data_IF_891200031123
#
_entry.id   IF_891200031123
#
_cell.length_a   1.000
_cell.length_b   1.000
_cell.length_c   1.000
_cell.angle_alpha   90.00
_cell.angle_beta   90.00
_cell.angle_gamma   90.00
#
_symmetry.space_group_name_H-M   'P 1'
#
loop_
_entity.id
_entity.type
_entity.pdbx_description
1 polymer ?
#
# COMPACT_ATOMS: atom_id res chain seq x y z
N UNK A 1 21.67 32.12 -58.81
CA UNK A 1 20.97 32.91 -60.57
C UNK A 1 19.53 32.04 -60.28
N UNK A 2 18.59 33.10 -60.29
CA UNK A 2 17.43 32.73 -60.85
C UNK A 2 17.46 32.67 -62.24
N UNK A 3 16.21 32.17 -62.78
CA UNK A 3 14.61 31.65 -62.47
C UNK A 3 14.25 30.91 -63.96
N UNK A 4 13.40 29.87 -63.85
CA UNK A 4 12.56 30.09 -65.49
C UNK A 4 10.95 28.94 -64.90
N UNK A 5 9.98 30.14 -64.92
CA UNK A 5 8.24 29.93 -64.82
C UNK A 5 8.41 29.39 -66.43
N UNK A 6 7.34 27.94 -66.26
CA UNK A 6 6.08 28.21 -67.44
C UNK A 6 5.17 27.87 -66.93
N UNK A 7 3.67 28.52 -67.00
CA UNK A 7 2.47 28.19 -67.35
C UNK A 7 2.10 27.46 -68.65
N UNK A 8 0.78 26.25 -68.38
CA UNK A 8 0.08 26.57 -69.51
C UNK A 8 -1.86 26.24 -68.71
N UNK A 9 -2.07 27.06 -69.42
CA UNK A 9 -3.64 26.98 -69.08
C UNK A 9 -4.63 26.02 -70.36
N UNK A 10 -5.84 25.85 -69.73
CA UNK A 10 -7.04 25.07 -70.42
C UNK A 10 -7.17 23.87 -70.40
N UNK A 11 -8.37 23.78 -70.49
CA UNK A 11 -9.92 24.17 -70.27
C UNK A 11 -10.86 23.06 -69.85
N UNK A 12 -12.22 22.86 -69.56
CA UNK A 12 -12.97 22.16 -68.64
C UNK A 12 -13.25 21.17 -69.01
N UNK A 13 -13.93 20.18 -68.58
CA UNK A 13 -14.85 19.25 -69.62
C UNK A 13 -16.04 18.28 -68.10
N UNK A 14 -17.04 19.17 -68.71
CA UNK A 14 -18.30 18.20 -67.41
C UNK A 14 -18.66 17.12 -68.15
N UNK A 15 -18.92 16.14 -67.41
CA UNK A 15 -20.01 14.90 -67.54
C UNK A 15 -19.41 14.43 -66.18
N UNK A 16 -20.96 13.95 -65.80
CA UNK A 16 -21.46 12.67 -65.63
C UNK A 16 -21.85 12.47 -64.06
N UNK A 17 -23.16 12.61 -63.51
CA UNK A 17 -22.88 12.14 -62.11
C UNK A 17 -23.23 10.59 -62.10
N UNK A 18 -22.94 9.87 -60.99
CA UNK A 18 -23.44 8.68 -60.88
C UNK A 18 -23.38 8.36 -59.28
N UNK A 19 -24.58 8.32 -58.58
CA UNK A 19 -24.84 8.10 -57.45
C UNK A 19 -24.31 6.83 -56.96
N UNK A 20 -23.01 6.75 -56.06
CA UNK A 20 -22.94 5.16 -55.47
C UNK A 20 -22.81 5.90 -53.85
N UNK A 21 -24.37 5.22 -53.51
CA UNK A 21 -24.92 5.50 -52.09
C UNK A 21 -24.52 4.49 -51.34
N UNK A 22 -22.91 5.25 -50.58
CA UNK A 22 -21.86 4.14 -50.18
C UNK A 22 -22.21 3.69 -48.72
N UNK A 23 -23.12 3.47 -48.07
CA UNK A 23 -23.83 2.85 -46.96
C UNK A 23 -21.97 2.61 -46.41
N UNK A 24 -22.08 3.82 -45.46
CA UNK A 24 -21.23 3.79 -44.02
C UNK A 24 -21.82 3.25 -42.78
N UNK A 25 -21.01 2.19 -42.92
CA UNK A 25 -21.58 1.18 -41.79
C UNK A 25 -20.83 1.29 -40.53
N UNK A 26 -21.38 2.73 -39.59
CA UNK A 26 -21.04 3.06 -38.49
C UNK A 26 -20.83 2.23 -37.50
N UNK A 27 -19.54 1.40 -37.53
CA UNK A 27 -19.35 1.23 -36.04
C UNK A 27 -20.12 2.21 -34.73
N UNK A 28 -20.87 1.76 -34.34
CA UNK A 28 -21.78 2.34 -33.08
C UNK A 28 -20.71 1.62 -31.88
N UNK A 29 -19.50 2.18 -31.72
CA UNK A 29 -18.52 1.95 -30.20
C UNK A 29 -20.26 2.45 -29.52
N UNK A 30 -20.28 0.66 -28.93
CA UNK A 30 -21.43 1.14 -27.20
C UNK A 30 -20.42 1.94 -26.46
N UNK A 31 -21.23 2.86 -25.83
CA UNK A 31 -20.48 3.52 -24.93
C UNK A 31 -20.13 2.46 -23.64
N UNK A 32 -18.60 2.52 -23.14
CA UNK A 32 -18.49 1.65 -22.26
C UNK A 32 -19.42 1.97 -21.12
N UNK A 33 -19.95 0.91 -20.45
CA UNK A 33 -21.01 1.50 -19.27
C UNK A 33 -20.20 2.30 -18.38
N UNK A 34 -20.17 3.68 -18.68
CA UNK A 34 -20.05 4.84 -17.11
C UNK A 34 -20.20 3.43 -15.82
N UNK A 35 -18.84 3.06 -15.57
CA UNK A 35 -19.38 2.20 -14.13
C UNK A 35 -19.84 3.16 -12.72
N UNK A 36 -21.12 3.17 -12.37
CA UNK A 36 -22.10 4.21 -11.56
C UNK A 36 -20.63 3.68 -10.97
N UNK A 37 -19.71 5.17 -10.23
CA UNK A 37 -19.42 5.24 -8.66
C UNK A 37 -20.46 5.60 -8.07
N UNK A 38 -20.24 4.00 -6.74
CA UNK A 38 -21.09 4.71 -5.63
C UNK A 38 -21.13 5.56 -4.78
N UNK A 39 -22.25 6.28 -4.42
CA UNK A 39 -22.15 7.92 -3.97
C UNK A 39 -20.86 7.79 -2.72
N UNK A 40 -20.15 8.07 -2.66
CA UNK A 40 -18.82 8.18 -1.42
C UNK A 40 -19.96 8.36 0.16
N UNK A 41 -19.61 7.56 0.77
CA UNK A 41 -20.11 7.57 2.33
C UNK A 41 -19.85 8.83 2.92
N UNK A 42 -18.97 9.27 3.08
CA UNK A 42 -17.62 10.00 3.50
C UNK A 42 -16.64 10.69 2.52
N UNK A 43 -16.23 11.97 2.75
CA UNK A 43 -15.25 12.29 2.75
C UNK A 43 -14.37 13.60 3.42
N UNK A 44 -12.74 12.86 3.64
CA UNK A 44 -12.28 14.04 4.12
C UNK A 44 -10.65 14.87 3.29
N UNK A 45 -10.77 15.73 2.94
CA UNK A 45 -9.75 16.44 2.44
C UNK A 45 -9.11 17.53 3.14
N UNK A 46 -7.45 17.50 2.75
CA UNK A 46 -6.77 18.26 3.99
C UNK A 46 -5.60 18.62 2.64
N UNK A 47 -5.79 20.11 2.43
CA UNK A 47 -4.84 20.42 1.50
C UNK A 47 -3.74 21.18 2.13
N UNK A 48 -2.73 20.47 1.87
CA UNK A 48 -1.10 21.32 2.46
C UNK A 48 0.33 21.52 2.01
N UNK A 49 0.91 22.62 2.62
CA UNK A 49 2.45 23.14 1.88
C UNK A 49 3.67 22.34 2.69
N UNK A 50 4.46 22.67 2.70
CA UNK A 50 5.61 22.38 3.67
C UNK A 50 5.15 23.30 4.82
N UNK A 51 5.02 24.13 4.56
CA UNK A 51 4.42 25.27 5.98
C UNK A 51 3.44 24.95 6.99
N UNK A 52 2.61 24.80 6.36
CA UNK A 52 0.87 23.96 7.18
C UNK A 52 0.29 23.66 6.37
N UNK A 53 -0.67 23.40 7.11
CA UNK A 53 -2.49 22.74 6.13
C UNK A 53 -2.75 24.04 5.67
N UNK A 54 -3.39 24.02 4.53
CA UNK A 54 -4.08 25.36 3.71
C UNK A 54 -5.59 25.00 3.43
N UNK A 55 -6.13 24.32 3.71
CA UNK A 55 -7.80 23.76 3.52
C UNK A 55 -8.19 22.20 3.94
N UNK A 56 -9.15 22.56 4.67
CA UNK A 56 -9.95 21.16 5.28
C UNK A 56 -10.98 21.26 4.63
N UNK A 57 -12.01 19.88 4.72
CA UNK A 57 -13.17 19.66 4.17
C UNK A 57 -13.52 18.33 4.92
N UNK A 58 -14.71 18.34 5.25
CA UNK A 58 -14.81 17.08 5.54
C UNK A 58 -16.29 16.80 5.77
N UNK A 59 -16.88 15.39 4.90
CA UNK A 59 -18.78 15.61 4.76
C UNK A 59 -18.87 14.19 4.75
N UNK A 60 -20.04 13.73 5.33
CA UNK A 60 -20.62 12.15 4.39
C UNK A 60 -20.38 11.55 6.52
N UNK A 61 -20.87 10.42 6.70
CA UNK A 61 -21.15 9.59 7.32
C UNK A 61 -19.69 9.09 8.03
N UNK A 62 -19.13 8.98 9.30
CA UNK A 62 -18.41 7.95 9.73
C UNK A 62 -18.59 6.22 10.18
N UNK A 63 -19.86 6.17 9.31
CA UNK A 63 -20.41 4.20 9.79
C UNK A 63 -20.68 4.15 10.93
N UNK A 64 -20.75 5.53 11.83
CA UNK A 64 -21.07 5.08 13.13
C UNK A 64 -22.58 5.84 13.20
N UNK A 65 -23.86 5.55 13.09
CA UNK A 65 -24.91 6.00 13.19
C UNK A 65 -25.42 7.48 14.25
N UNK A 66 -25.66 7.85 13.22
CA UNK A 66 -25.67 9.83 13.49
C UNK A 66 -24.13 10.05 13.44
N UNK A 67 -23.14 9.88 13.14
CA UNK A 67 -21.72 10.41 13.78
C UNK A 67 -21.21 11.14 12.10
N UNK A 68 -21.19 12.50 11.74
CA UNK A 68 -20.29 13.04 10.79
C UNK A 68 -18.86 12.24 10.81
N UNK A 69 -18.25 12.26 9.76
CA UNK A 69 -16.56 12.18 9.56
C UNK A 69 -16.15 13.39 9.87
N UNK A 70 -14.69 13.51 10.77
CA UNK A 70 -13.91 14.57 11.21
C UNK A 70 -12.43 14.87 10.21
N UNK A 71 -11.50 15.54 10.36
CA UNK A 71 -10.40 15.59 10.31
C UNK A 71 -9.44 14.24 10.94
N UNK A 72 -10.09 14.44 12.16
CA UNK A 72 -9.09 13.39 13.29
C UNK A 72 -9.71 12.02 13.15
N UNK A 73 -10.64 11.90 12.56
CA UNK A 73 -10.95 10.12 12.82
C UNK A 73 -10.12 9.40 11.97
N UNK A 74 -9.59 8.14 12.38
CA UNK A 74 -8.39 7.26 11.90
C UNK A 74 -9.31 6.63 10.94
N UNK A 75 -8.75 6.53 9.87
CA UNK A 75 -8.69 5.73 8.72
C UNK A 75 -7.67 4.91 8.74
N UNK A 76 -8.70 3.02 8.19
CA UNK A 76 -7.46 2.40 7.45
C UNK A 76 -6.68 2.82 6.32
N UNK A 77 -5.36 3.49 5.91
CA UNK A 77 -5.17 4.25 4.72
C UNK A 77 -4.52 3.22 3.75
N UNK A 78 -4.71 1.63 4.04
CA UNK A 78 -3.61 0.98 2.81
C UNK A 78 -2.32 1.05 2.37
N UNK A 79 -2.61 0.95 1.23
CA UNK A 79 -1.01 1.22 1.04
C UNK A 79 -0.48 2.19 0.83
N UNK A 80 -0.83 3.32 1.28
CA UNK A 80 0.01 4.91 2.43
C UNK A 80 0.81 4.20 3.22
N UNK A 81 0.07 3.18 3.69
CA UNK A 81 1.22 2.40 5.02
C UNK A 81 3.02 1.97 4.97
N UNK A 82 2.85 1.79 3.50
CA UNK A 82 4.36 1.49 3.14
C UNK A 82 5.12 3.04 3.20
N UNK A 83 4.36 3.79 2.83
CA UNK A 83 5.65 5.24 2.69
C UNK A 83 6.20 5.32 4.60
N UNK A 84 4.69 4.81 5.21
CA UNK A 84 5.62 5.46 6.89
C UNK A 84 6.39 4.49 6.98
N UNK A 85 6.28 3.06 7.01
CA UNK A 85 7.14 2.13 6.92
C UNK A 85 8.54 2.25 6.50
N UNK A 86 8.75 2.80 5.41
CA UNK A 86 9.87 3.79 4.69
C UNK A 86 10.41 4.26 5.16
N UNK A 87 10.19 5.46 5.62
CA UNK A 87 10.52 6.36 6.87
C UNK A 87 11.20 5.21 7.84
N UNK A 88 10.51 4.74 8.68
CA UNK A 88 11.22 4.23 9.75
C UNK A 88 12.25 3.21 8.87
N UNK A 89 12.26 2.75 8.31
CA UNK A 89 13.38 2.10 7.42
C UNK A 89 14.48 2.98 6.81
N UNK A 90 14.58 4.43 6.73
CA UNK A 90 15.40 5.47 6.35
C UNK A 90 16.00 5.49 7.63
N UNK A 91 14.91 5.82 8.53
CA UNK A 91 15.88 6.61 10.02
C UNK A 91 16.41 5.70 10.68
N UNK A 92 16.63 4.07 10.58
CA UNK A 92 17.67 2.90 10.87
C UNK A 92 19.08 3.09 10.36
N UNK A 93 18.66 3.33 8.84
CA UNK A 93 19.58 3.40 8.04
C UNK A 93 20.48 4.60 8.22
N UNK A 94 20.13 5.77 8.82
CA UNK A 94 20.65 7.00 8.90
C UNK A 94 21.36 6.29 10.57
N UNK A 95 20.86 6.26 10.80
CA UNK A 95 21.54 5.79 12.55
C UNK A 95 22.52 4.12 12.51
N UNK A 96 23.13 3.95 11.11
CA UNK A 96 23.53 2.81 10.78
C UNK A 96 23.21 1.43 11.45
N UNK A 97 21.92 0.73 12.06
CA UNK A 97 21.32 0.03 12.20
C UNK A 97 21.42 -0.55 11.05
N UNK A 98 20.27 -0.31 10.08
CA UNK A 98 20.25 -1.07 8.85
C UNK A 98 20.73 -0.37 7.80
N UNK A 99 21.69 -1.35 7.05
CA UNK A 99 22.25 -1.64 5.72
C UNK A 99 21.11 -1.72 4.15
N UNK A 100 20.85 -0.73 3.93
CA UNK A 100 20.27 -0.86 2.61
C UNK A 100 20.41 -2.18 1.46
N UNK A 101 21.46 -1.95 1.52
CA UNK A 101 22.14 -2.67 0.54
C UNK A 101 22.68 -4.19 0.80
N UNK A 102 22.84 -4.40 2.46
CA UNK A 102 23.10 -5.91 2.78
C UNK A 102 21.88 -6.76 2.40
N UNK A 103 22.09 -8.11 2.63
CA UNK A 103 21.21 -9.29 2.09
C UNK A 103 20.78 -9.41 3.24
N UNK A 104 19.38 -9.44 3.04
CA UNK A 104 18.20 -9.26 4.33
C UNK A 104 17.84 -10.62 5.26
N UNK A 105 18.68 -12.12 4.48
CA UNK A 105 18.68 -13.28 5.12
C UNK A 105 19.39 -13.07 6.64
N UNK A 106 20.94 -11.83 6.29
CA UNK A 106 21.57 -11.84 7.03
C UNK A 106 21.01 -11.53 8.73
N UNK A 107 20.12 -10.23 8.49
CA UNK A 107 19.21 -9.83 9.82
C UNK A 107 18.46 -10.61 10.54
N UNK A 108 17.64 -11.78 9.20
CA UNK A 108 16.84 -12.80 9.35
C UNK A 108 17.24 -14.17 10.04
N UNK A 109 18.37 -14.01 9.97
CA UNK A 109 18.98 -15.66 10.25
C UNK A 109 18.38 -16.64 9.46
N UNK A 110 17.82 -16.48 8.19
CA UNK A 110 16.85 -17.45 7.74
C UNK A 110 17.19 -16.81 5.78
N UNK A 111 17.01 -17.60 4.92
CA UNK A 111 17.38 -17.47 3.23
C UNK A 111 16.39 -16.56 2.95
N UNK A 112 15.93 -15.52 2.73
CA UNK A 112 15.57 -14.81 1.52
C UNK A 112 16.15 -15.08 0.19
N UNK A 113 15.71 -15.71 -0.60
CA UNK A 113 16.11 -16.30 -2.26
C UNK A 113 15.05 -16.69 -3.09
N UNK A 114 15.76 -15.82 -4.14
CA UNK A 114 14.60 -16.58 -5.50
C UNK A 114 15.07 -18.22 -5.66
N UNK A 115 14.44 -19.13 -5.97
CA UNK A 115 15.25 -20.75 -6.04
C UNK A 115 15.60 -20.72 -7.43
N UNK A 116 14.98 -19.54 -8.35
CA UNK A 116 15.54 -19.46 -9.60
C UNK A 116 16.92 -18.79 -9.90
N UNK A 117 17.34 -18.08 -8.70
CA UNK A 117 18.28 -17.17 -8.96
C UNK A 117 18.98 -17.14 -7.11
N UNK A 118 19.51 -18.38 -7.12
CA UNK A 118 19.92 -18.15 -5.63
C UNK A 118 21.13 -17.73 -5.35
N UNK A 119 22.17 -17.39 -6.48
CA UNK A 119 23.09 -16.55 -5.82
C UNK A 119 23.24 -14.72 -5.61
N UNK A 120 21.61 -14.68 -6.28
CA UNK A 120 21.44 -13.01 -6.10
C UNK A 120 20.42 -13.10 -4.61
N UNK A 121 21.43 -11.93 -3.71
CA UNK A 121 20.88 -11.61 -2.68
C UNK A 121 19.70 -10.84 -2.90
N UNK A 122 18.66 -10.66 -1.85
CA UNK A 122 17.39 -9.56 -1.62
C UNK A 122 18.07 -8.73 -0.90
N UNK A 123 17.98 -7.67 -0.95
CA UNK A 123 18.20 -6.42 -0.26
C UNK A 123 16.97 -5.53 0.62
N UNK A 124 17.06 -4.59 1.34
CA UNK A 124 16.10 -3.89 1.61
C UNK A 124 15.89 -2.95 0.59
N UNK A 125 16.69 -2.77 -0.22
CA UNK A 125 16.73 -1.30 -1.08
C UNK A 125 15.64 -2.46 -1.77
N UNK A 126 15.57 -3.03 -2.49
CA UNK A 126 15.29 -3.98 -3.36
C UNK A 126 13.52 -4.74 -2.94
N UNK A 127 13.35 -4.78 -1.77
CA UNK A 127 12.00 -5.31 -0.88
C UNK A 127 11.17 -3.24 -1.52
N UNK A 128 12.17 -1.98 -0.66
CA UNK A 128 11.44 -0.72 -0.38
C UNK A 128 11.10 -0.44 -1.85
N UNK A 129 12.01 -0.95 -2.77
CA UNK A 129 11.65 -0.31 -4.31
C UNK A 129 10.60 -1.46 -5.18
N UNK A 130 10.15 -2.35 -4.27
CA UNK A 130 9.51 -3.57 -5.24
C UNK A 130 10.12 -4.09 -6.63
N UNK A 131 11.65 -4.04 -5.67
CA UNK A 131 12.42 -4.96 -7.01
C UNK A 131 13.09 -6.40 -6.72
N UNK A 132 12.54 -7.25 -5.66
CA UNK A 132 12.86 -8.23 -5.41
C UNK A 132 12.55 -9.35 -5.40
N UNK A 133 11.58 -9.25 -7.00
CA UNK A 133 11.28 -10.44 -7.29
C UNK A 133 10.36 -11.61 -6.58
N UNK A 134 9.52 -11.18 -5.38
CA UNK A 134 8.39 -10.89 -4.53
C UNK A 134 7.21 -10.92 -5.72
N UNK A 135 6.36 -11.80 -5.26
CA UNK A 135 5.01 -12.11 -5.75
C UNK A 135 4.06 -12.43 -5.05
N UNK A 136 2.78 -11.74 -4.80
CA UNK A 136 1.56 -11.85 -3.77
C UNK A 136 0.62 -13.00 -4.62
N UNK A 137 0.99 -14.44 -4.87
CA UNK A 137 0.57 -15.66 -5.62
C UNK A 137 0.88 -16.87 -4.33
N UNK A 138 0.79 -16.22 -3.19
CA UNK A 138 0.92 -16.96 -2.03
C UNK A 138 0.04 -16.45 -1.00
N UNK A 139 -0.70 -16.85 0.16
CA UNK A 139 -0.91 -16.24 1.11
C UNK A 139 0.61 -15.84 2.51
N UNK A 140 0.36 -14.75 2.35
CA UNK A 140 1.60 -13.90 3.07
C UNK A 140 1.12 -13.48 4.23
N UNK A 141 -0.10 -13.62 4.62
CA UNK A 141 -0.85 -13.09 5.90
C UNK A 141 -0.76 -14.40 6.58
N UNK A 142 0.34 -14.73 7.75
CA UNK A 142 0.06 -15.83 8.41
C UNK A 142 -0.68 -15.73 9.49
N UNK A 143 -0.73 -16.78 10.38
CA UNK A 143 -0.94 -17.23 11.66
C UNK A 143 -0.37 -16.35 12.66
N UNK A 144 -1.03 -16.39 14.14
CA UNK A 144 0.08 -14.99 15.00
C UNK A 144 1.27 -15.97 15.46
N UNK A 145 1.36 -17.20 15.76
CA UNK A 145 2.07 -18.64 15.46
C UNK A 145 2.82 -18.85 14.46
N UNK A 146 2.21 -18.05 13.33
CA UNK A 146 3.49 -18.95 11.48
C UNK A 146 4.43 -18.40 11.83
N UNK A 147 5.01 -18.67 10.25
CA UNK A 147 6.56 -17.75 10.26
C UNK A 147 6.38 -17.63 8.70
N UNK A 148 7.57 -16.44 8.05
CA UNK A 148 7.34 -15.79 6.58
C UNK A 148 8.02 -17.11 5.92
N UNK A 149 9.05 -17.52 6.60
CA UNK A 149 10.16 -18.22 6.04
C UNK A 149 9.47 -19.37 5.13
N UNK A 150 8.51 -20.16 5.71
CA UNK A 150 7.59 -21.21 4.99
C UNK A 150 7.02 -20.77 4.24
N UNK A 151 6.25 -19.04 3.86
CA UNK A 151 6.35 -18.77 2.70
C UNK A 151 6.65 -18.47 1.37
N UNK A 152 8.05 -18.07 2.22
CA UNK A 152 9.30 -17.16 1.62
C UNK A 152 10.14 -18.33 0.87
N UNK A 153 9.70 -19.90 1.10
CA UNK A 153 10.33 -21.14 0.47
C UNK A 153 9.67 -21.69 -0.58
N UNK A 154 8.28 -20.98 -0.74
CA UNK A 154 7.38 -21.80 -2.08
C UNK A 154 7.64 -20.99 -3.09
N UNK A 155 8.65 -21.56 -4.12
CA UNK A 155 9.27 -21.19 -5.69
C UNK A 155 7.45 -20.05 -5.85
N UNK A 156 6.24 -20.61 -5.89
CA UNK A 156 5.23 -19.88 -5.96
C UNK A 156 5.08 -17.81 -5.78
N UNK A 157 5.89 -18.20 -4.54
CA UNK A 157 5.93 -16.53 -3.93
C UNK A 157 7.04 -15.71 -4.92
N UNK A 158 7.78 -16.25 -5.77
CA UNK A 158 8.79 -15.91 -6.76
C UNK A 158 8.96 -15.66 -8.43
N UNK A 159 9.08 -14.83 -8.90
CA UNK A 159 9.05 -14.71 -10.22
C UNK A 159 10.69 -15.19 -11.11
N UNK A 160 10.31 -16.56 -11.56
CA UNK A 160 11.27 -17.32 -12.01
C UNK A 160 12.30 -16.85 -13.30
N UNK A 161 11.43 -16.33 -13.88
CA UNK A 161 11.68 -15.49 -15.16
C UNK A 161 13.11 -14.15 -15.05
N UNK A 162 13.59 -13.30 -14.16
CA UNK A 162 14.02 -12.00 -13.71
C UNK A 162 14.25 -12.28 -12.52
N UNK A 163 15.63 -12.15 -12.57
CA UNK A 163 16.57 -11.62 -11.33
C UNK A 163 15.84 -10.69 -10.51
N UNK A 164 16.32 -10.78 -9.20
CA UNK A 164 16.15 -9.75 -8.02
C UNK A 164 17.05 -8.30 -8.22
N UNK A 165 16.40 -7.22 -8.28
CA UNK A 165 17.05 -5.89 -8.72
C UNK A 165 16.91 -5.56 -10.08
N UNK A 166 16.35 -6.47 -10.99
CA UNK A 166 16.39 -6.27 -12.56
C UNK A 166 15.02 -5.20 -12.73
N UNK A 167 13.97 -5.46 -12.18
CA UNK A 167 12.66 -4.50 -12.57
C UNK A 167 11.53 -4.05 -11.67
N UNK A 168 10.96 -3.65 -11.96
CA UNK A 168 9.66 -3.48 -10.73
C UNK A 168 8.27 -4.25 -11.07
N UNK A 169 7.97 -4.93 -9.51
CA UNK A 169 7.26 -5.55 -9.87
C UNK A 169 6.34 -5.58 -8.48
N UNK A 170 4.68 -4.38 -8.37
CA UNK A 170 4.43 -4.30 -6.94
C UNK A 170 4.02 -5.69 -6.04
N UNK A 171 4.33 -5.51 -5.38
CA UNK A 171 3.96 -7.14 -4.56
C UNK A 171 4.05 -6.74 -2.30
N UNK A 172 2.36 -7.05 -1.81
CA UNK A 172 2.39 -6.46 -0.89
C UNK A 172 3.10 -7.36 0.19
N UNK A 173 3.95 -8.76 -0.28
CA UNK A 173 4.85 -9.37 0.11
C UNK A 173 6.44 -8.56 0.91
N UNK A 174 6.45 -8.10 -0.03
CA UNK A 174 7.13 -7.38 0.16
C UNK A 174 7.64 -6.97 2.01
N UNK A 175 6.44 -5.99 1.67
CA UNK A 175 6.10 -5.38 3.56
C UNK A 175 6.50 -6.07 4.98
N UNK A 176 5.78 -7.14 4.79
CA UNK A 176 5.64 -8.68 5.99
C UNK A 176 7.12 -8.50 5.92
N UNK A 177 8.24 -8.86 5.06
CA UNK A 177 9.96 -8.95 5.00
C UNK A 177 10.31 -8.30 5.65
N UNK A 178 9.88 -6.84 4.82
CA UNK A 178 10.55 -5.42 5.67
C UNK A 178 10.72 -5.56 6.94
N UNK A 179 9.28 -5.34 7.81
CA UNK A 179 8.76 -5.68 9.16
C UNK A 179 9.81 -6.40 9.84
N UNK A 180 9.67 -7.80 9.44
CA UNK A 180 10.64 -9.13 9.84
C UNK A 180 12.27 -8.65 9.81
N UNK A 181 12.69 -7.94 9.38
CA UNK A 181 13.84 -7.66 8.87
C UNK A 181 14.46 -5.86 10.14
N UNK A 182 13.33 -5.27 10.03
CA UNK A 182 13.26 -4.20 10.97
C UNK A 182 13.43 -4.88 12.36
N UNK A 183 12.57 -5.72 12.96
CA UNK A 183 12.56 -6.35 13.83
C UNK A 183 13.78 -6.99 14.43
N UNK A 184 14.60 -8.12 13.38
CA UNK A 184 15.54 -8.53 13.67
C UNK A 184 16.97 -7.62 13.40
N UNK A 185 16.93 -6.33 13.33
CA UNK A 185 17.83 -5.77 13.31
C UNK A 185 18.16 -4.71 14.88
N UNK A 186 16.53 -4.61 15.42
CA UNK A 186 16.41 -3.74 16.26
C UNK A 186 16.33 -4.43 17.81
N UNK A 187 15.38 -5.55 17.59
CA UNK A 187 15.39 -6.14 18.82
C UNK A 187 13.98 -6.14 19.22
N UNK A 188 13.10 -5.11 18.44
CA UNK A 188 12.08 -4.44 19.51
C UNK A 188 10.83 -5.04 18.32
N UNK A 189 9.18 -5.32 18.72
CA UNK A 189 8.41 -5.72 17.75
C UNK A 189 8.28 -4.60 16.70
N UNK A 190 7.43 -4.52 15.59
CA UNK A 190 7.39 -3.63 14.32
C UNK A 190 6.12 -2.76 15.14
N UNK A 191 5.21 -2.96 15.57
CA UNK A 191 4.38 -1.44 16.20
C UNK A 191 5.01 -0.61 16.97
N UNK A 192 5.80 -1.67 17.53
CA UNK A 192 6.23 -0.43 18.84
C UNK A 192 7.67 0.62 18.27
N UNK A 193 8.06 -0.10 17.59
CA UNK A 193 9.17 0.22 17.08
C UNK A 193 8.71 1.74 15.83
N UNK A 194 7.80 1.20 15.05
CA UNK A 194 7.12 2.35 14.43
C UNK A 194 6.75 3.63 15.25
N UNK A 195 5.88 3.45 16.17
CA UNK A 195 5.75 4.18 17.24
C UNK A 195 6.68 5.05 17.51
N UNK A 196 7.39 4.14 17.89
CA UNK A 196 9.15 5.36 18.65
C UNK A 196 9.53 6.06 17.74
N UNK A 197 9.76 5.24 16.48
CA UNK A 197 10.69 5.76 15.05
C UNK A 197 10.15 7.24 14.32
N UNK A 198 8.79 7.01 14.02
CA UNK A 198 7.86 7.74 13.16
C UNK A 198 7.18 8.50 14.02
N UNK A 199 5.80 7.28 14.45
CA UNK A 199 4.58 8.10 14.71
C UNK A 199 5.12 9.19 15.88
N UNK A 200 5.45 9.03 17.14
CA UNK A 200 5.46 10.01 18.08
C UNK A 200 6.11 11.00 17.95
N UNK A 201 7.44 10.67 17.10
CA UNK A 201 8.32 12.36 16.83
C UNK A 201 8.05 12.93 16.13
N UNK A 202 6.63 12.45 15.01
CA UNK A 202 5.91 13.20 14.37
C UNK A 202 4.66 14.21 14.76
N UNK A 203 4.36 13.72 16.35
CA UNK A 203 3.18 14.33 16.65
C UNK A 203 1.91 13.09 16.18
N UNK A 204 1.81 12.30 15.57
CA UNK A 204 0.73 11.36 14.89
C UNK A 204 0.03 10.74 16.08
N UNK A 205 -1.10 10.55 16.42
CA UNK A 205 -1.93 9.54 16.51
C UNK A 205 -2.39 8.67 15.67
N UNK A 206 -1.70 7.96 15.74
CA UNK A 206 -1.71 6.43 14.88
C UNK A 206 -1.01 5.13 15.04
N UNK A 207 -1.57 4.57 14.08
CA UNK A 207 -0.93 3.20 14.71
C UNK A 207 -1.24 1.60 13.63
N UNK A 208 -0.58 1.02 13.74
CA UNK A 208 -0.45 0.00 13.08
C UNK A 208 -1.33 -1.42 13.64
N UNK A 209 -2.37 -1.56 12.82
CA UNK A 209 -3.37 -2.75 13.33
C UNK A 209 -3.82 -2.63 15.16
N UNK A 210 -3.89 -1.42 15.55
CA UNK A 210 -4.45 -0.97 16.81
C UNK A 210 -3.34 -1.17 17.56
N UNK A 211 -2.27 -1.60 17.47
CA UNK A 211 -1.22 -1.65 18.54
C UNK A 211 -0.98 -0.49 18.81
N UNK A 212 0.77 -0.25 19.23
CA UNK A 212 1.25 1.00 20.05
C UNK A 212 1.48 1.72 18.77
N UNK A 213 1.35 3.24 19.70
CA UNK A 213 1.44 4.22 18.73
C UNK A 213 -0.12 4.83 19.03
N UNK A 214 -1.17 4.70 18.81
CA UNK A 214 -2.56 4.96 19.39
C UNK A 214 -3.00 5.41 20.82
N UNK A 215 -3.44 6.49 20.98
CA UNK A 215 -4.43 7.12 22.11
C UNK A 215 -5.33 6.35 22.84
N UNK A 216 -5.47 5.82 23.97
CA UNK A 216 -6.65 5.40 24.49
C UNK A 216 -7.98 5.62 23.88
N UNK A 217 -9.11 4.94 23.42
CA UNK A 217 -10.15 5.40 23.02
C UNK A 217 -10.57 5.44 21.15
N UNK A 218 -9.24 6.00 20.85
CA UNK A 218 -8.78 6.09 19.11
C UNK A 218 -9.42 4.87 18.57
N UNK A 219 -9.28 3.62 18.98
CA UNK A 219 -10.48 3.09 17.46
C UNK A 219 -11.62 3.30 18.08
N UNK A 220 -12.37 3.90 18.98
CA UNK A 220 -13.90 4.33 19.11
C UNK A 220 -14.49 4.99 17.88
N UNK A 221 -13.09 5.86 17.48
CA UNK A 221 -13.51 7.21 16.55
C UNK A 221 -13.15 6.67 15.33
N UNK A 222 -13.15 5.53 14.64
CA UNK A 222 -12.40 5.02 13.34
C UNK A 222 -14.23 5.00 13.03
N UNK A 223 -13.38 5.45 11.20
CA UNK A 223 -14.33 5.40 10.40
C UNK A 223 -14.76 4.24 9.72
N UNK A 224 -15.61 3.65 9.89
CA UNK A 224 -16.13 2.27 9.25
C UNK A 224 -15.83 2.39 7.43
N UNK A 225 -14.93 1.25 7.20
CA UNK A 225 -14.77 1.04 6.12
C UNK A 225 -16.16 0.19 5.35
N UNK A 226 -16.72 0.43 4.20
CA UNK A 226 -17.33 -0.67 3.69
C UNK A 226 -16.94 -1.18 2.35
N UNK A 227 -17.31 -1.85 2.03
CA UNK A 227 -17.19 -2.79 0.28
C UNK A 227 -18.57 -2.42 -0.59
N UNK A 228 -17.80 -2.56 -1.59
CA UNK A 228 -18.39 -2.29 -2.28
C UNK A 228 -19.87 -2.50 -2.23
N UNK A 229 -20.40 -3.97 -1.83
CA UNK A 229 -21.52 -4.88 -1.83
C UNK A 229 -22.12 -4.52 -0.37
N UNK A 230 -21.57 -3.29 0.11
CA UNK A 230 -22.39 -2.88 1.39
C UNK A 230 -21.97 -3.48 2.78
N UNK A 231 -21.13 -4.33 2.53
CA UNK A 231 -20.40 -5.31 4.01
C UNK A 231 -19.79 -4.30 4.96
N UNK A 232 -19.24 -4.40 6.07
CA UNK A 232 -18.39 -3.96 7.07
C UNK A 232 -17.24 -4.84 6.04
N UNK A 233 -16.12 -3.82 6.24
CA UNK A 233 -14.49 -4.31 5.91
C UNK A 233 -14.19 -4.64 7.42
N UNK A 234 -13.42 -5.97 7.08
CA UNK A 234 -12.98 -6.37 8.83
C UNK A 234 -12.61 -5.60 10.11
N UNK A 235 -12.06 -4.52 9.45
CA UNK A 235 -11.31 -3.59 10.48
C UNK A 235 -12.93 -2.81 11.47
N UNK A 236 -13.74 -3.06 10.94
CA UNK A 236 -15.08 -2.05 10.98
C UNK A 236 -15.89 -3.14 12.27
N UNK A 237 -15.78 -4.08 11.66
CA UNK A 237 -16.66 -5.65 12.66
C UNK A 237 -15.80 -6.08 13.35
N UNK A 238 -15.45 -5.15 14.41
CA UNK A 238 -14.18 -5.54 15.48
C UNK A 238 -14.73 -5.36 16.56
N UNK A 239 -16.39 -5.29 16.84
CA UNK A 239 -17.12 -5.06 17.81
C UNK A 239 -16.90 -6.17 18.92
N UNK A 240 -15.76 -6.03 19.93
CA UNK A 240 -15.78 -7.03 21.02
C UNK A 240 -15.08 -6.08 22.45
N UNK A 241 -14.95 -6.73 23.63
CA UNK A 241 -14.18 -6.76 24.54
C UNK A 241 -12.95 -6.44 24.00
N UNK A 242 -12.47 -7.82 23.31
CA UNK A 242 -10.88 -7.86 22.80
C UNK A 242 -11.06 -8.70 21.49
N UNK A 243 -11.57 -7.62 20.59
CA UNK A 243 -10.81 -8.27 18.83
C UNK A 243 -9.59 -8.60 18.66
N UNK A 244 -8.71 -9.39 18.35
CA UNK A 244 -7.85 -9.73 17.81
C UNK A 244 -7.19 -8.35 16.76
N UNK A 245 -6.00 -7.31 17.37
CA UNK A 245 -5.47 -6.89 16.19
C UNK A 245 -4.53 -7.44 15.25
N UNK A 246 -4.29 -8.70 15.14
CA UNK A 246 -4.08 -9.56 14.10
C UNK A 246 -4.56 -10.46 13.93
N UNK A 247 -4.08 -11.35 12.77
CA UNK A 247 -4.48 -12.65 12.47
C UNK A 247 -4.48 -13.06 13.48
N UNK A 248 -5.27 -13.82 13.90
CA UNK A 248 -5.49 -15.14 15.19
C UNK A 248 -4.53 -16.04 14.53
N UNK A 249 -4.00 -16.74 15.78
CA UNK A 249 -3.10 -18.20 15.84
C UNK A 249 -3.76 -19.09 15.57
N UNK A 250 -3.15 -20.05 15.03
CA UNK A 250 -3.95 -21.33 14.40
C UNK A 250 -4.77 -22.05 15.35
N UNK A 251 -4.53 -21.85 17.00
CA UNK A 251 -6.01 -22.38 18.02
C UNK A 251 -6.55 -21.25 18.46
N UNK A 252 -6.70 -20.18 17.33
CA UNK A 252 -7.49 -18.61 17.82
C UNK A 252 -7.06 -17.70 18.83
N UNK A 253 -6.37 -18.19 19.14
CA UNK A 253 -5.43 -16.92 19.87
C UNK A 253 -5.33 -15.74 19.31
N UNK A 254 -5.41 -14.76 20.49
CA UNK A 254 -4.61 -13.03 19.77
C UNK A 254 -3.96 -12.75 20.69
N UNK A 255 -3.13 -13.76 21.63
CA UNK A 255 -2.33 -12.80 22.51
C UNK A 255 -0.54 -12.94 21.82
N UNK A 256 -1.10 -11.92 21.46
CA UNK A 256 0.30 -11.39 21.10
C UNK A 256 2.13 -11.43 21.77
N UNK A 257 1.33 -10.88 23.02
CA UNK A 257 2.86 -10.76 23.96
C UNK A 257 3.13 -12.33 24.11
N UNK A 258 2.51 -13.58 24.46
CA UNK A 258 3.14 -15.08 24.72
C UNK A 258 3.36 -15.62 23.29
N UNK A 259 2.26 -14.93 22.27
CA UNK A 259 2.78 -15.87 20.79
C UNK A 259 4.06 -15.47 19.76
N UNK A 260 3.80 -14.63 19.70
CA UNK A 260 4.92 -13.66 18.75
C UNK A 260 5.95 -13.37 18.81
N UNK A 261 6.87 -14.15 17.75
CA UNK A 261 8.27 -13.83 18.03
C UNK A 261 9.04 -12.62 17.13
N UNK A 262 9.22 -12.19 17.33
CA UNK A 262 10.10 -10.90 16.47
C UNK A 262 11.21 -11.95 15.53
N UNK A 263 11.16 -11.13 14.17
CA UNK A 263 11.54 -11.54 13.35
C UNK A 263 11.00 -12.68 12.29
N UNK A 264 9.99 -13.45 13.03
CA UNK A 264 9.58 -14.55 12.41
C UNK A 264 7.81 -14.46 11.86
N UNK A 265 7.07 -13.39 11.81
CA UNK A 265 6.04 -13.26 11.34
C UNK A 265 5.44 -11.68 11.28
N UNK A 266 6.22 -10.67 9.75
CA UNK A 266 6.14 -9.68 10.02
C UNK A 266 4.91 -8.88 9.34
N UNK A 267 3.89 -10.20 9.18
CA UNK A 267 2.28 -9.94 8.45
C UNK A 267 1.88 -9.45 10.07
N UNK A 268 1.84 -9.48 10.93
CA UNK A 268 1.23 -9.56 12.24
C UNK A 268 0.38 -8.18 12.01
N UNK A 269 0.91 -6.89 12.17
CA UNK A 269 0.60 -5.38 11.81
C UNK A 269 0.27 -5.15 11.09
N UNK A 270 -0.08 -5.77 9.89
CA UNK A 270 -0.05 -5.93 8.13
C UNK A 270 0.48 -4.42 7.71
N UNK A 271 2.24 -4.42 8.12
CA UNK A 271 3.10 -2.80 7.41
C UNK A 271 2.66 -2.78 5.86
N UNK A 272 2.38 -3.79 5.24
CA UNK A 272 1.52 -3.31 3.71
C UNK A 272 0.49 -2.57 3.97
N UNK A 273 -0.45 -2.12 4.74
CA UNK A 273 -1.54 -1.79 4.42
C UNK A 273 -3.03 -1.08 6.49
N UNK A 274 -1.81 -1.46 7.23
CA UNK A 274 -2.64 -1.68 8.62
C UNK A 274 -2.59 -0.16 9.33
N UNK A 275 -1.86 0.44 8.54
CA UNK A 275 -1.94 2.06 9.34
C UNK A 275 -3.34 2.26 9.31
N UNK A 276 -3.56 2.79 10.48
CA UNK A 276 -4.91 3.44 10.95
C UNK A 276 -4.27 5.26 11.44
N UNK A 277 -4.79 6.02 10.53
CA UNK A 277 -4.29 7.57 10.81
C UNK A 277 -5.25 8.71 10.63
N UNK A 278 -5.76 9.89 11.17
CA UNK A 278 -6.41 10.69 10.77
C UNK A 278 -5.91 10.81 9.22
N UNK A 279 -6.81 11.83 8.21
CA UNK A 279 -6.15 12.82 7.07
C UNK A 279 -5.22 13.94 7.61
N UNK A 280 -5.62 14.40 8.47
CA UNK A 280 -4.58 15.79 9.29
C UNK A 280 -3.28 15.10 9.77
N UNK A 281 -2.94 14.09 10.42
CA UNK A 281 -2.01 13.54 10.64
C UNK A 281 -1.10 12.94 9.54
N UNK A 282 -1.75 12.43 8.38
CA UNK A 282 -1.16 11.95 7.25
C UNK A 282 -0.62 13.19 6.56
N UNK A 283 -1.45 14.29 6.84
CA UNK A 283 -0.69 15.77 6.18
C UNK A 283 0.67 16.05 6.35
N UNK A 284 0.84 15.96 7.97
CA UNK A 284 1.81 15.98 8.25
C UNK A 284 3.30 15.01 7.59
N UNK A 285 2.67 13.84 7.67
CA UNK A 285 3.37 12.78 7.10
C UNK A 285 3.80 13.16 5.31
N UNK A 286 3.09 14.02 4.96
CA UNK A 286 3.09 14.56 3.35
C UNK A 286 4.27 15.94 3.29
N UNK A 287 4.31 16.72 4.49
CA UNK A 287 5.05 17.91 4.85
C UNK A 287 6.40 17.44 5.29
N UNK A 288 6.95 15.84 5.18
CA UNK A 288 8.04 15.63 6.05
C UNK A 288 9.01 15.33 4.35
N UNK A 289 7.87 15.42 3.15
CA UNK A 289 8.52 14.62 2.22
C UNK A 289 8.76 15.77 1.00
#
# INVERSE_FOLDING_TARGET
MRPFWNRTRLAPLVAALSLWSAALGGCATTPASAERALPLAAEVRVDFTADGITHVAAQGDAGVAGRLVTLDDPARVASISKLVVAIGAMRLAEQGVLDLDRDVGLYLGWPVRNPAFPDVPVTMRALLSHQSGLRDSVDYIVPLDGTLSGVIANPKAWDAARPPGSYFSYANINSPVIAAVLESATGERFDRLMARLVLTPLGLDACYNWGAGCSEGRRAQAVTLLRPNGDLARDAAMKGPDPCAVYPATNGSCDVDALYVLGRNGSAFSPQGGLRISARDLAKVGQLL
#
